data_IF_199748911307
#
_entry.id   IF_199748911307
#
_cell.length_a   1.000
_cell.length_b   1.000
_cell.length_c   1.000
_cell.angle_alpha   90.00
_cell.angle_beta   90.00
_cell.angle_gamma   90.00
#
_symmetry.space_group_name_H-M   'P 1'
#
loop_
_entity.id
_entity.type
_entity.pdbx_description
1 polymer ?
#
# COMPACT_ATOMS: atom_id res chain seq x y z
N UNK A 1 -34.32 7.71 -17.40
CA UNK A 1 -33.90 7.64 -15.75
C UNK A 1 -33.80 8.96 -15.21
N UNK A 2 -33.90 9.67 -14.45
CA UNK A 2 -33.02 11.19 -14.09
C UNK A 2 -32.23 10.60 -12.85
N UNK A 3 -30.96 11.26 -13.77
CA UNK A 3 -29.69 10.86 -13.00
C UNK A 3 -29.62 11.59 -11.45
N UNK A 4 -30.35 12.85 -11.09
CA UNK A 4 -30.41 13.08 -9.81
C UNK A 4 -30.89 11.80 -8.92
N UNK A 5 -31.72 11.04 -9.14
CA UNK A 5 -32.03 10.08 -8.46
C UNK A 5 -30.98 8.53 -7.89
N UNK A 6 -30.10 8.57 -9.04
CA UNK A 6 -28.91 7.69 -8.77
C UNK A 6 -28.62 7.27 -7.43
N UNK A 7 -28.57 6.41 -7.31
CA UNK A 7 -28.28 5.87 -6.13
C UNK A 7 -28.27 4.38 -6.03
N UNK A 8 -27.61 3.96 -4.75
CA UNK A 8 -27.84 2.21 -3.99
C UNK A 8 -28.25 2.19 -2.22
N UNK A 9 -28.62 0.73 -2.32
CA UNK A 9 -28.38 0.40 -0.84
C UNK A 9 -27.11 -0.48 -0.61
N UNK A 10 -26.15 0.53 0.27
CA UNK A 10 -25.17 0.38 1.16
C UNK A 10 -24.70 -1.20 1.44
N UNK A 11 -25.96 -1.59 2.06
CA UNK A 11 -25.60 -2.95 2.66
C UNK A 11 -27.00 -4.01 2.32
N UNK A 12 -26.89 -3.53 1.20
CA UNK A 12 -28.08 -4.78 0.13
C UNK A 12 -27.71 -6.08 0.79
N UNK A 13 -28.59 -7.07 1.25
CA UNK A 13 -28.66 -8.13 1.14
C UNK A 13 -27.59 -8.72 2.66
N UNK A 14 -26.96 -7.94 3.33
CA UNK A 14 -26.28 -8.18 4.49
C UNK A 14 -27.31 -7.87 5.65
N UNK A 15 -27.20 -8.68 6.71
CA UNK A 15 -27.33 -8.39 7.88
C UNK A 15 -26.38 -8.29 9.39
N UNK A 16 -26.87 -7.93 10.32
CA UNK A 16 -26.03 -8.11 11.71
C UNK A 16 -24.19 -6.84 10.98
N UNK A 17 -24.47 -6.28 10.46
CA UNK A 17 -23.71 -5.07 10.01
C UNK A 17 -22.75 -4.19 11.55
N UNK A 18 -23.69 -4.41 12.91
CA UNK A 18 -22.88 -4.01 13.86
C UNK A 18 -22.21 -4.74 14.43
N UNK A 19 -21.58 -6.12 14.03
CA UNK A 19 -20.44 -6.95 13.70
C UNK A 19 -19.42 -6.54 13.32
N UNK A 20 -19.27 -6.00 12.08
CA UNK A 20 -18.35 -4.97 10.99
C UNK A 20 -17.38 -4.34 11.96
N UNK A 21 -18.09 -3.30 13.26
CA UNK A 21 -17.82 -2.92 14.15
C UNK A 21 -16.78 -3.24 15.44
N UNK A 22 -17.53 -4.35 15.73
CA UNK A 22 -17.01 -5.11 16.86
C UNK A 22 -15.41 -6.05 16.34
N UNK A 23 -15.37 -6.59 14.98
CA UNK A 23 -13.97 -6.55 14.38
C UNK A 23 -13.39 -5.49 14.13
N UNK A 24 -13.57 -4.43 14.18
CA UNK A 24 -12.78 -3.30 13.64
C UNK A 24 -12.12 -3.03 14.59
N UNK A 25 -12.56 -2.94 16.11
CA UNK A 25 -11.63 -2.44 17.08
C UNK A 25 -10.05 -3.09 17.30
N UNK A 26 -10.35 -4.94 17.57
CA UNK A 26 -9.17 -5.24 17.58
C UNK A 26 -8.73 -5.18 16.09
N UNK A 27 -9.10 -5.03 15.18
CA UNK A 27 -8.33 -5.09 13.79
C UNK A 27 -7.64 -3.66 14.28
N UNK A 28 -7.88 -2.24 14.24
CA UNK A 28 -7.47 -1.35 14.95
C UNK A 28 -6.55 -1.24 15.99
N UNK A 29 -6.67 -2.09 17.15
CA UNK A 29 -5.44 -2.28 17.96
C UNK A 29 -4.60 -2.95 17.54
N UNK A 30 -4.81 -4.04 17.00
CA UNK A 30 -3.06 -4.84 16.11
C UNK A 30 -2.15 -3.75 15.04
N UNK A 31 -2.94 -3.18 14.42
CA UNK A 31 -2.70 -2.31 13.53
C UNK A 31 -1.95 -0.92 14.37
N UNK A 32 -2.74 -0.54 15.17
CA UNK A 32 -1.78 0.58 16.48
C UNK A 32 -0.80 0.21 16.89
N UNK A 33 -1.02 -1.09 17.66
CA UNK A 33 0.48 -1.72 17.79
C UNK A 33 1.55 -1.79 17.42
N UNK A 34 1.54 -2.04 16.04
CA UNK A 34 2.53 -2.75 14.80
C UNK A 34 3.43 -0.92 14.63
N UNK A 35 2.44 0.10 14.25
CA UNK A 35 2.61 1.03 14.01
C UNK A 35 3.24 1.85 15.38
N UNK A 36 3.20 1.57 16.82
CA UNK A 36 3.30 2.23 17.98
C UNK A 36 4.83 1.48 17.96
N UNK A 37 5.31 0.32 17.53
CA UNK A 37 6.63 -1.05 17.26
C UNK A 37 7.49 0.35 17.13
N UNK A 38 6.93 0.57 15.43
CA UNK A 38 7.65 1.33 14.37
C UNK A 38 8.48 2.40 15.47
N UNK A 39 7.23 3.48 15.98
CA UNK A 39 7.80 4.53 16.54
C UNK A 39 8.60 4.48 17.34
N UNK A 40 8.24 3.69 18.22
CA UNK A 40 8.92 3.33 19.75
C UNK A 40 10.68 2.97 19.50
N UNK A 41 10.52 2.23 18.26
CA UNK A 41 12.27 1.75 17.61
C UNK A 41 12.84 3.02 17.59
N UNK A 42 12.36 3.77 16.76
CA UNK A 42 12.59 4.83 15.83
C UNK A 42 12.90 6.42 17.25
N UNK A 43 12.30 6.42 18.23
CA UNK A 43 12.36 6.67 19.11
C UNK A 43 13.66 6.59 20.41
N UNK A 44 14.44 5.40 20.22
CA UNK A 44 15.36 4.93 20.71
C UNK A 44 16.60 5.55 20.36
N UNK A 45 16.68 6.38 19.02
CA UNK A 45 17.77 6.62 18.20
C UNK A 45 17.90 8.08 19.07
N UNK A 46 19.15 9.09 18.60
CA UNK A 46 19.51 10.14 18.95
C UNK A 46 18.71 11.66 18.33
N UNK A 47 18.48 12.79 19.03
CA UNK A 47 17.68 13.44 18.20
C UNK A 47 18.09 13.98 16.77
N UNK A 48 17.58 14.45 15.70
CA UNK A 48 18.25 15.02 14.60
C UNK A 48 16.72 15.95 14.50
N UNK A 49 17.39 16.95 13.51
CA UNK A 49 15.92 18.39 13.39
C UNK A 49 15.88 17.94 11.58
N UNK A 50 14.83 17.53 11.40
CA UNK A 50 14.27 17.09 9.97
C UNK A 50 12.92 17.62 9.69
N UNK A 51 12.61 19.16 10.29
CA UNK A 51 11.24 19.12 10.23
C UNK A 51 11.12 20.83 9.74
N UNK A 52 12.50 21.05 9.53
CA UNK A 52 12.82 22.08 9.27
C UNK A 52 12.17 23.03 7.71
N UNK A 53 12.08 23.91 6.97
CA UNK A 53 11.45 24.20 5.49
C UNK A 53 10.11 23.30 5.28
N UNK A 54 9.26 23.29 5.66
CA UNK A 54 8.18 22.32 5.68
C UNK A 54 7.62 22.20 3.96
N UNK A 55 7.39 23.86 3.53
CA UNK A 55 7.12 23.85 2.49
C UNK A 55 7.93 23.30 1.22
N UNK A 56 9.63 23.22 1.14
CA UNK A 56 10.87 22.37 0.37
C UNK A 56 10.42 20.76 0.73
N UNK A 57 10.22 20.74 1.44
CA UNK A 57 9.76 18.91 2.44
C UNK A 57 8.44 18.72 1.75
N UNK A 58 7.17 19.39 1.74
CA UNK A 58 6.23 18.98 0.93
C UNK A 58 6.41 18.87 -0.81
N UNK A 59 6.60 19.76 -1.03
CA UNK A 59 7.05 19.60 -2.44
C UNK A 59 7.74 18.62 -3.11
N UNK A 60 8.90 17.98 -1.80
CA UNK A 60 9.59 16.48 -2.46
C UNK A 60 8.84 15.34 -2.32
N UNK A 61 7.95 15.57 -1.46
CA UNK A 61 6.72 14.53 -1.12
C UNK A 61 5.80 14.31 -2.14
N UNK A 62 5.55 15.59 -2.88
CA UNK A 62 4.33 15.58 -4.02
C UNK A 62 5.44 15.63 -5.24
N UNK A 63 6.31 15.70 -5.74
CA UNK A 63 7.25 15.13 -6.20
C UNK A 63 7.48 13.76 -6.46
N UNK A 64 7.97 12.98 -5.35
CA UNK A 64 8.38 11.31 -5.56
C UNK A 64 7.30 10.61 -4.54
N UNK A 65 6.75 10.91 -3.98
CA UNK A 65 5.57 10.00 -3.50
C UNK A 65 4.49 10.33 -4.23
N UNK A 66 3.89 11.38 -4.15
CA UNK A 66 2.53 11.14 -5.06
C UNK A 66 2.57 11.38 -7.04
N UNK A 67 3.75 11.99 -6.83
CA UNK A 67 4.12 11.87 -8.83
C UNK A 67 4.87 10.97 -8.96
N UNK A 68 5.43 10.15 -8.19
CA UNK A 68 6.57 8.64 -8.12
C UNK A 68 7.63 8.87 -8.90
N UNK A 69 8.00 10.24 -9.45
CA UNK A 69 9.36 10.49 -9.96
C UNK A 69 10.48 9.70 -10.12
N UNK A 70 11.02 8.60 -8.62
CA UNK A 70 11.96 8.48 -8.62
C UNK A 70 11.58 6.60 -9.45
N UNK A 71 10.31 6.48 -8.69
CA UNK A 71 10.02 5.11 -9.41
C UNK A 71 9.53 5.10 -10.69
N UNK A 72 9.18 5.86 -11.29
CA UNK A 72 9.41 6.54 -12.93
C UNK A 72 10.21 6.30 -13.58
N UNK A 73 11.84 6.48 -12.54
CA UNK A 73 12.94 5.71 -13.62
C UNK A 73 13.01 4.56 -14.35
N UNK A 74 12.00 3.79 -14.13
CA UNK A 74 11.86 2.75 -14.52
C UNK A 74 10.39 2.55 -15.23
N UNK A 75 10.32 2.36 -16.47
CA UNK A 75 8.61 2.88 -17.31
C UNK A 75 7.76 1.64 -16.73
N UNK A 76 8.83 0.40 -16.64
CA UNK A 76 7.58 -0.79 -16.19
C UNK A 76 6.98 -0.48 -14.65
N UNK A 77 8.34 -0.56 -13.95
CA UNK A 77 7.93 -0.59 -12.50
C UNK A 77 7.18 0.81 -12.13
N UNK A 78 8.04 2.03 -12.85
CA UNK A 78 6.41 3.28 -12.75
C UNK A 78 5.42 3.11 -13.45
N UNK A 79 5.01 2.33 -14.14
CA UNK A 79 3.72 2.32 -14.46
C UNK A 79 2.90 1.26 -13.64
N UNK A 80 2.73 0.02 -13.10
CA UNK A 80 2.34 -1.05 -12.63
C UNK A 80 2.00 0.08 -10.97
N UNK A 81 3.13 0.60 -10.12
CA UNK A 81 3.08 0.93 -8.92
C UNK A 81 1.90 2.46 -8.94
N UNK A 82 2.25 2.98 -10.18
CA UNK A 82 1.06 4.05 -10.00
C UNK A 82 -0.45 3.53 -10.77
N UNK A 83 -0.72 2.52 -11.25
CA UNK A 83 -1.92 1.67 -11.52
C UNK A 83 -2.45 1.44 -10.25
N UNK A 84 -1.19 0.51 -8.97
CA UNK A 84 -2.08 0.03 -7.87
C UNK A 84 -1.96 1.05 -6.64
N UNK A 85 -0.83 1.80 -7.11
CA UNK A 85 -1.13 2.90 -5.79
C UNK A 85 -2.26 4.55 -5.84
N UNK A 86 -2.31 4.62 -7.37
CA UNK A 86 -3.62 5.85 -7.13
C UNK A 86 -5.05 4.77 -7.12
N UNK A 87 -4.90 3.42 -8.20
CA UNK A 87 -5.99 2.65 -7.56
C UNK A 87 -6.30 2.27 -6.01
N UNK A 88 -5.73 2.10 -5.34
CA UNK A 88 -5.60 1.30 -3.64
C UNK A 88 -5.90 3.20 -3.31
N UNK A 89 -5.28 4.37 -3.63
CA UNK A 89 -5.58 5.36 -2.65
C UNK A 89 -7.44 6.32 -3.06
N UNK A 90 -8.05 5.67 -4.09
CA UNK A 90 -9.44 6.41 -5.29
C UNK A 90 -10.58 5.08 -4.43
N UNK A 91 -9.84 3.74 -4.39
CA UNK A 91 -10.77 2.85 -3.43
C UNK A 91 -11.08 3.00 -2.31
N UNK A 92 -10.10 3.39 -1.46
CA UNK A 92 -10.02 3.61 -0.18
C UNK A 92 -10.96 4.81 0.40
N UNK A 93 -10.61 6.20 -0.51
CA UNK A 93 -11.70 7.33 -0.43
C UNK A 93 -12.78 7.01 -0.73
N UNK A 94 -12.92 6.32 -1.53
CA UNK A 94 -14.58 5.92 -2.13
C UNK A 94 -15.16 4.91 -0.85
N UNK A 95 -14.63 3.89 -0.18
CA UNK A 95 -14.85 3.12 1.25
C UNK A 95 -14.93 3.95 2.19
N UNK A 96 -13.90 4.80 2.66
CA UNK A 96 -14.57 6.12 3.33
C UNK A 96 -15.62 7.20 3.09
N UNK A 97 -16.01 7.33 2.01
CA UNK A 97 -16.87 7.79 2.19
C UNK A 97 -18.32 7.28 2.11
N UNK A 98 -18.50 5.94 1.53
CA UNK A 98 -19.32 4.74 2.08
C UNK A 98 -19.68 4.64 3.45
N UNK A 99 -18.56 4.42 4.01
CA UNK A 99 -18.70 4.87 5.63
C UNK A 99 -19.48 5.99 6.35
N UNK A 100 -18.97 6.73 5.73
CA UNK A 100 -19.38 7.96 6.57
C UNK A 100 -20.98 8.31 5.44
N UNK A 101 -21.47 8.01 4.60
CA UNK A 101 -22.84 7.53 4.41
C UNK A 101 -23.58 6.93 4.72
N UNK A 102 -23.19 5.99 5.20
CA UNK A 102 -23.82 4.79 6.25
C UNK A 102 -24.27 5.23 7.09
N UNK A 103 -22.90 5.70 8.09
CA UNK A 103 -22.96 5.94 9.72
C UNK A 103 -23.34 7.20 10.12
N UNK A 104 -23.00 7.82 9.01
CA UNK A 104 -23.55 9.68 9.30
C UNK A 104 -24.86 10.31 8.50
N UNK A 105 -25.41 9.13 7.80
CA UNK A 105 -26.14 9.95 6.59
C UNK A 105 -26.07 11.29 5.55
N UNK A 106 -24.80 11.21 5.32
CA UNK A 106 -24.29 12.35 4.51
C UNK A 106 -25.14 12.36 2.84
N UNK A 107 -25.84 11.79 2.64
CA UNK A 107 -26.30 11.44 1.53
C UNK A 107 -25.76 11.53 0.38
N UNK A 108 -24.23 11.69 0.67
CA UNK A 108 -23.09 12.18 -0.68
C UNK A 108 -23.46 10.77 -1.76
N UNK A 109 -23.96 9.77 -1.44
CA UNK A 109 -23.83 8.52 -2.16
C UNK A 109 -24.65 8.54 -3.28
N UNK A 110 -25.73 9.65 -4.01
CA UNK A 110 -26.42 10.21 -4.71
C UNK A 110 -26.27 10.54 -5.82
N UNK A 111 -27.03 10.69 -6.87
CA UNK A 111 -27.06 11.89 -7.97
C UNK A 111 -25.84 11.43 -9.03
N UNK A 112 -25.25 12.13 -9.70
CA UNK A 112 -24.36 12.72 -10.14
C UNK A 112 -22.86 11.82 -9.79
N UNK A 113 -22.57 12.54 -8.71
CA UNK A 113 -21.35 12.37 -7.73
C UNK A 113 -21.23 10.66 -7.61
N UNK A 114 -22.87 10.04 -7.39
CA UNK A 114 -22.46 8.56 -6.89
C UNK A 114 -22.24 7.70 -8.41
N UNK A 115 -23.14 8.06 -9.91
CA UNK A 115 -22.64 7.93 -11.37
C UNK A 115 -21.11 7.97 -11.41
N UNK A 116 -20.80 9.20 -11.47
CA UNK A 116 -19.63 9.46 -12.01
C UNK A 116 -17.98 9.20 -11.14
N UNK A 117 -18.16 9.74 -9.82
CA UNK A 117 -17.09 8.91 -8.72
C UNK A 117 -17.09 7.50 -8.51
N UNK A 118 -18.62 7.22 -7.52
CA UNK A 118 -18.74 5.74 -6.89
C UNK A 118 -18.90 4.85 -7.84
N UNK A 119 -19.63 4.53 -8.89
CA UNK A 119 -19.49 3.53 -9.81
C UNK A 119 -18.81 3.43 -10.88
N UNK A 120 -18.57 5.32 -11.91
CA UNK A 120 -17.56 4.77 -12.93
C UNK A 120 -16.30 4.73 -12.59
N UNK A 121 -15.38 6.03 -11.73
CA UNK A 121 -14.19 6.29 -11.49
C UNK A 121 -13.69 5.03 -10.68
N UNK A 122 -14.93 4.38 -9.25
CA UNK A 122 -14.14 3.17 -8.45
C UNK A 122 -14.10 2.04 -9.65
N UNK A 123 -15.08 1.60 -10.26
CA UNK A 123 -14.87 0.41 -10.73
C UNK A 123 -13.75 0.44 -11.94
N UNK A 124 -13.40 1.60 -12.90
CA UNK A 124 -12.05 1.70 -13.48
C UNK A 124 -11.11 1.59 -12.80
N UNK A 125 -10.66 2.09 -11.90
CA UNK A 125 -9.51 2.32 -10.86
C UNK A 125 -9.20 0.85 -10.04
N UNK A 126 -10.30 0.14 -10.24
CA UNK A 126 -9.99 -1.39 -9.35
C UNK A 126 -9.89 -2.18 -10.69
N UNK A 127 -9.91 -2.04 -11.45
CA UNK A 127 -9.52 -2.73 -12.89
C UNK A 127 -8.08 -2.10 -12.99
N UNK A 128 -7.95 -0.82 -12.76
CA UNK A 128 -6.46 -0.67 -13.04
C UNK A 128 -5.77 -1.35 -12.02
N UNK A 129 -5.81 -1.55 -11.05
CA UNK A 129 -5.32 -2.10 -9.49
C UNK A 129 -5.33 -3.56 -10.38
N UNK A 130 -5.68 -3.93 -10.96
CA UNK A 130 -6.01 -5.94 -11.13
C UNK A 130 -4.60 -5.89 -12.39
N UNK A 131 -4.81 -4.51 -13.11
CA UNK A 131 -3.48 -4.99 -14.26
C UNK A 131 -2.61 -4.29 -13.56
N UNK A 132 -2.20 -3.64 -12.46
CA UNK A 132 -1.03 -2.87 -11.91
C UNK A 132 -0.47 -4.34 -11.27
N UNK A 133 -1.36 -4.94 -10.28
CA UNK A 133 -1.35 -6.19 -9.70
C UNK A 133 -0.89 -7.27 -10.70
N UNK A 134 -1.55 -7.81 -11.77
CA UNK A 134 -0.86 -8.80 -12.92
C UNK A 134 0.70 -8.39 -13.55
N UNK A 135 0.68 -6.81 -13.48
CA UNK A 135 2.24 -6.73 -13.87
C UNK A 135 3.06 -6.83 -13.14
N UNK A 136 3.06 -6.41 -11.80
CA UNK A 136 3.63 -6.95 -10.42
C UNK A 136 4.16 -8.33 -10.79
N UNK A 137 2.91 -9.00 -11.04
CA UNK A 137 3.01 -10.75 -10.86
C UNK A 137 3.69 -11.28 -11.58
N UNK A 138 3.98 -11.03 -12.70
CA UNK A 138 4.61 -10.95 -14.05
C UNK A 138 6.58 -10.67 -13.83
N UNK A 139 6.53 -9.61 -13.46
CA UNK A 139 7.95 -9.21 -13.18
C UNK A 139 8.50 -10.35 -12.18
N UNK A 140 7.44 -10.21 -10.69
CA UNK A 140 8.12 -10.90 -9.81
C UNK A 140 8.20 -12.88 -10.10
N UNK A 141 7.05 -13.51 -10.68
CA UNK A 141 7.39 -14.79 -11.08
C UNK A 141 7.73 -15.14 -12.68
N UNK A 142 8.03 -14.43 -13.39
CA UNK A 142 8.75 -14.13 -14.74
C UNK A 142 9.78 -13.76 -14.64
N UNK A 143 9.72 -12.74 -15.31
CA UNK A 143 10.89 -11.87 -15.74
C UNK A 143 12.10 -12.23 -14.20
N UNK A 144 11.95 -12.14 -13.25
CA UNK A 144 12.63 -12.64 -12.32
C UNK A 144 14.17 -12.05 -12.08
N UNK A 145 13.67 -10.53 -11.82
CA UNK A 145 15.28 -9.56 -11.85
C UNK A 145 16.14 -10.42 -11.16
N UNK A 146 17.40 -10.33 -11.66
CA UNK A 146 18.09 -10.35 -10.11
C UNK A 146 18.23 -9.57 -8.95
N UNK A 147 18.52 -8.39 -9.09
CA UNK A 147 18.57 -7.71 -7.68
C UNK A 147 16.92 -7.35 -7.10
N UNK A 148 16.38 -8.29 -7.79
CA UNK A 148 14.83 -7.99 -6.78
C UNK A 148 15.17 -9.17 -5.65
N UNK A 149 14.84 -8.89 -3.99
CA UNK A 149 14.14 -9.31 -3.34
C UNK A 149 13.06 -10.46 -2.91
N UNK A 150 13.33 -11.87 -3.32
CA UNK A 150 12.23 -12.79 -3.28
C UNK A 150 11.84 -13.15 -1.42
N UNK A 151 10.46 -13.07 -1.72
CA UNK A 151 10.36 -12.93 0.16
C UNK A 151 8.41 -13.53 -0.10
N UNK A 152 7.98 -14.68 0.73
CA UNK A 152 6.79 -15.00 0.24
C UNK A 152 5.89 -13.97 0.98
N UNK A 153 6.31 -13.16 2.00
CA UNK A 153 5.59 -11.90 2.25
C UNK A 153 5.42 -11.12 1.43
N UNK A 154 6.26 -10.98 0.08
CA UNK A 154 5.87 -9.83 -1.09
C UNK A 154 5.16 -10.34 -1.90
N UNK A 155 5.05 -12.24 -1.63
CA UNK A 155 3.98 -12.72 -2.66
C UNK A 155 2.61 -12.78 -2.50
N UNK A 156 2.38 -12.98 -1.16
CA UNK A 156 0.72 -13.19 -0.29
C UNK A 156 0.40 -11.83 -0.15
N UNK A 157 1.27 -10.62 0.07
CA UNK A 157 0.63 -9.05 -0.54
C UNK A 157 0.36 -9.18 -1.85
N UNK A 158 0.83 -9.66 -2.82
CA UNK A 158 0.33 -8.98 -4.14
C UNK A 158 -0.52 -10.05 -4.34
N UNK A 159 -1.02 -11.36 -3.61
CA UNK A 159 -2.39 -12.04 -3.70
C UNK A 159 -3.36 -11.18 -2.64
N UNK A 160 -2.85 -10.50 -1.97
CA UNK A 160 -3.85 -10.15 -1.34
C UNK A 160 -4.66 -8.92 -1.42
N UNK A 161 -3.82 -7.83 -2.60
CA UNK A 161 -4.21 -6.63 -3.33
C UNK A 161 -5.21 -6.90 -4.30
N UNK A 162 -4.52 -8.33 -5.18
CA UNK A 162 -5.61 -8.33 -5.90
C UNK A 162 -6.60 -9.31 -5.99
N UNK A 163 -6.67 -10.30 -4.57
CA UNK A 163 -7.91 -10.69 -4.23
C UNK A 163 -9.10 -10.10 -3.78
N UNK A 164 -8.66 -8.67 -3.20
CA UNK A 164 -9.32 -7.70 -2.44
C UNK A 164 -9.65 -6.74 -3.77
N UNK A 165 -9.41 -6.74 -4.75
CA UNK A 165 -10.27 -6.02 -5.80
C UNK A 165 -10.95 -7.61 -6.28
N UNK A 166 -10.55 -8.31 -6.86
CA UNK A 166 -11.54 -9.36 -7.51
C UNK A 166 -12.94 -9.32 -6.31
N UNK A 167 -12.62 -9.57 -5.12
CA UNK A 167 -13.98 -9.56 -4.19
C UNK A 167 -14.34 -8.45 -4.45
N UNK A 168 -14.21 -7.29 -4.63
CA UNK A 168 -14.90 -6.28 -4.83
C UNK A 168 -15.83 -6.12 -5.89
N UNK A 169 -14.93 -6.38 -7.05
CA UNK A 169 -15.88 -6.15 -8.61
C UNK A 169 -17.13 -8.02 -8.51
N UNK A 170 -16.99 -8.88 -7.50
CA UNK A 170 -17.66 -9.68 -7.55
C UNK A 170 -18.95 -9.49 -6.66
N UNK A 171 -18.77 -8.94 -5.48
CA UNK A 171 -19.84 -8.59 -4.94
C UNK A 171 -20.96 -6.89 -5.51
N UNK A 172 -19.97 -6.73 -6.46
CA UNK A 172 -20.56 -5.22 -7.09
C UNK A 172 -21.11 -6.04 -8.12
N UNK A 173 -20.94 -6.69 -8.91
CA UNK A 173 -21.65 -7.61 -10.11
C UNK A 173 -22.15 -8.05 -9.69
N UNK A 174 -22.44 -9.30 -8.60
CA UNK A 174 -24.10 -10.00 -7.93
C UNK A 174 -24.83 -9.27 -7.65
N UNK A 175 -24.59 -7.82 -6.86
CA UNK A 175 -25.56 -6.78 -6.48
C UNK A 175 -26.42 -6.28 -7.76
N UNK A 176 -25.06 -5.72 -8.76
CA UNK A 176 -25.89 -5.35 -10.06
C UNK A 176 -27.12 -5.99 -10.79
N UNK A 177 -27.01 -7.76 -10.89
CA UNK A 177 -27.39 -8.72 -10.89
C UNK A 177 -28.35 -9.05 -10.24
N UNK A 178 -28.60 -8.98 -8.97
CA UNK A 178 -29.72 -9.56 -8.74
C UNK A 178 -31.02 -8.20 -8.28
N UNK A 179 -30.67 -6.97 -8.17
CA UNK A 179 -31.11 -5.89 -7.92
C UNK A 179 -32.04 -5.13 -9.42
N UNK A 180 -31.52 -6.31 -10.48
CA UNK A 180 -31.93 -5.64 -12.22
C UNK A 180 -30.95 -3.52 -11.91
N UNK A 181 -29.97 -3.77 -11.73
CA UNK A 181 -29.82 -2.39 -11.16
C UNK A 181 -29.46 -1.36 -12.37
N UNK A 182 -30.29 -0.25 -11.75
CA UNK A 182 -30.59 0.59 -13.84
C UNK A 182 -29.35 1.41 -14.19
N UNK A 183 -28.60 1.38 -13.18
CA UNK A 183 -26.92 2.14 -12.96
C UNK A 183 -26.22 1.71 -13.28
N UNK A 184 -26.39 0.15 -13.65
CA UNK A 184 -25.35 -1.28 -13.63
C UNK A 184 -23.99 -0.88 -14.79
N UNK A 185 -24.66 0.08 -16.09
CA UNK A 185 -24.25 0.60 -17.28
C UNK A 185 -23.12 1.31 -16.93
N UNK A 186 -22.79 2.03 -15.57
CA UNK A 186 -21.85 2.76 -14.78
C UNK A 186 -20.85 2.52 -14.57
N UNK A 187 -20.49 1.42 -14.04
CA UNK A 187 -19.80 0.38 -13.52
C UNK A 187 -19.46 -0.79 -14.72
N UNK A 188 -18.43 -0.78 -15.42
CA UNK A 188 -18.44 -1.38 -16.79
C UNK A 188 -17.89 -3.01 -16.43
N UNK A 189 -16.93 -2.71 -15.46
CA UNK A 189 -16.33 -4.19 -15.00
C UNK A 189 -17.27 -4.77 -14.24
N UNK A 190 -17.62 -4.23 -13.09
CA UNK A 190 -18.80 -4.31 -12.44
C UNK A 190 -20.27 -5.24 -13.06
N UNK A 191 -20.79 -4.73 -14.06
CA UNK A 191 -21.41 -4.85 -15.12
C UNK A 191 -21.41 -5.75 -16.19
N UNK A 192 -20.13 -6.27 -16.41
CA UNK A 192 -19.11 -7.31 -17.05
C UNK A 192 -19.64 -8.89 -16.18
N UNK A 193 -19.29 -8.71 -14.75
CA UNK A 193 -19.31 -9.35 -14.32
C UNK A 193 -20.51 -10.10 -13.60
N UNK A 194 -21.05 -9.00 -13.56
CA UNK A 194 -23.18 -9.05 -13.42
C UNK A 194 -23.96 -10.18 -14.35
N UNK A 195 -23.18 -9.38 -15.71
CA UNK A 195 -23.47 -10.21 -16.84
C UNK A 195 -23.07 -11.69 -17.15
N UNK A 196 -21.90 -11.90 -17.00
CA UNK A 196 -20.68 -13.45 -16.80
C UNK A 196 -21.67 -14.34 -16.12
N UNK A 197 -21.94 -13.53 -14.94
CA UNK A 197 -22.45 -14.52 -13.75
C UNK A 197 -24.13 -14.78 -13.86
N UNK A 198 -24.91 -14.36 -14.70
CA UNK A 198 -25.80 -14.76 -14.85
C UNK A 198 -26.27 -15.62 -15.62
N UNK A 199 -25.01 -15.50 -16.71
CA UNK A 199 -25.08 -17.14 -17.52
C UNK A 199 -24.70 -18.39 -16.82
N UNK A 200 -24.13 -18.02 -15.45
CA UNK A 200 -23.39 -19.16 -14.46
C UNK A 200 -24.29 -19.47 -13.88
N UNK A 201 -24.75 -18.44 -13.00
CA UNK A 201 -26.00 -18.84 -11.70
C UNK A 201 -27.09 -18.58 -12.07
N UNK A 202 -27.93 -18.50 -11.08
CA UNK A 202 -29.24 -18.33 -10.75
C UNK A 202 -29.18 -17.05 -10.06
N UNK A 203 -30.34 -15.95 -9.62
CA UNK A 203 -29.93 -14.56 -8.73
C UNK A 203 -30.08 -15.16 -7.48
N UNK A 204 -30.80 -16.23 -7.44
CA UNK A 204 -30.93 -17.10 -5.49
C UNK A 204 -29.44 -17.01 -5.57
N UNK A 205 -28.77 -18.22 -6.28
CA UNK A 205 -27.30 -18.18 -6.14
C UNK A 205 -26.59 -17.46 -5.78
N UNK A 206 -26.72 -16.16 -6.61
CA UNK A 206 -25.91 -14.80 -6.39
C UNK A 206 -25.98 -14.24 -5.49
N UNK A 207 -27.46 -14.27 -4.83
CA UNK A 207 -27.48 -14.06 -3.32
C UNK A 207 -26.77 -14.11 -2.13
N UNK A 208 -26.81 -15.65 -1.92
CA UNK A 208 -26.02 -16.65 -1.43
C UNK A 208 -24.65 -16.71 -1.33
N UNK A 209 -24.08 -16.36 -2.62
CA UNK A 209 -22.43 -15.49 -3.14
C UNK A 209 -21.95 -14.58 -2.58
N UNK A 210 -22.73 -13.40 -2.57
CA UNK A 210 -22.90 -12.13 -2.93
C UNK A 210 -22.46 -12.05 -0.45
N UNK A 211 -23.37 -12.34 -0.02
CA UNK A 211 -23.48 -12.72 1.57
C UNK A 211 -22.02 -13.07 2.15
N UNK A 212 -21.61 -14.54 1.20
CA UNK A 212 -20.49 -14.97 1.64
C UNK A 212 -19.22 -14.01 1.22
N UNK A 213 -19.26 -14.08 0.29
CA UNK A 213 -18.65 -12.94 -0.53
C UNK A 213 -17.85 -11.57 0.47
N UNK A 214 -19.23 -10.85 0.81
CA UNK A 214 -19.18 -9.50 1.79
C UNK A 214 -18.43 -9.74 2.80
N UNK A 215 -18.69 -10.65 3.70
CA UNK A 215 -18.05 -11.04 5.09
C UNK A 215 -16.64 -11.84 4.76
N UNK A 216 -16.14 -12.09 4.02
CA UNK A 216 -15.07 -13.02 3.10
C UNK A 216 -13.93 -11.73 2.67
N UNK A 217 -14.65 -10.90 2.22
CA UNK A 217 -14.01 -9.41 2.11
C UNK A 217 -13.89 -8.70 2.86
N UNK A 218 -14.79 -8.61 3.44
CA UNK A 218 -14.81 -7.68 5.41
C UNK A 218 -12.85 -8.57 6.09
N UNK A 219 -13.10 -9.56 6.21
CA UNK A 219 -11.90 -10.63 6.73
C UNK A 219 -10.70 -9.98 6.01
N UNK A 220 -11.04 -10.27 4.90
CA UNK A 220 -9.40 -10.17 3.94
C UNK A 220 -8.80 -8.74 3.86
N UNK A 221 -10.03 -7.40 4.21
CA UNK A 221 -9.35 -5.94 4.19
C UNK A 221 -9.10 -5.90 5.96
N UNK A 222 -9.37 -5.98 6.99
CA UNK A 222 -9.44 -6.25 8.24
C UNK A 222 -8.06 -6.77 8.35
N UNK A 223 -8.19 -8.23 7.93
CA UNK A 223 -6.34 -8.79 7.87
C UNK A 223 -5.53 -7.71 7.33
N UNK A 224 -5.78 -7.96 6.17
CA UNK A 224 -5.10 -6.91 5.82
C UNK A 224 -4.43 -5.69 6.39
N UNK A 225 -5.30 -4.66 7.26
CA UNK A 225 -5.39 -3.69 7.64
C UNK A 225 -4.57 -4.03 8.81
N UNK A 226 -4.80 -5.35 9.68
CA UNK A 226 -4.26 -5.48 10.98
C UNK A 226 -2.69 -5.75 10.74
N UNK A 227 -2.51 -6.80 9.56
CA UNK A 227 -1.17 -7.06 9.12
C UNK A 227 -0.31 -6.24 8.24
N UNK A 228 -0.54 -4.70 7.74
CA UNK A 228 -0.01 -3.74 7.18
C UNK A 228 1.44 -3.22 7.64
N UNK A 229 1.06 -3.18 9.42
CA UNK A 229 2.30 -2.38 9.94
C UNK A 229 3.34 -3.46 10.15
N UNK A 230 3.56 -4.72 10.16
CA UNK A 230 4.52 -5.93 10.41
C UNK A 230 5.23 -6.79 9.08
N UNK A 231 4.66 -5.88 7.93
CA UNK A 231 5.21 -6.03 6.76
C UNK A 231 5.59 -4.83 5.82
N UNK A 232 6.49 -5.24 4.60
CA UNK A 232 6.81 -4.23 3.56
C UNK A 232 5.53 -3.41 2.96
N UNK A 233 4.47 -3.79 3.54
CA UNK A 233 2.99 -2.95 3.41
C UNK A 233 3.08 -1.51 3.94
N UNK A 234 4.45 -1.30 5.17
CA UNK A 234 4.34 -0.35 5.78
C UNK A 234 5.18 0.74 5.02
N UNK A 235 6.07 0.43 3.95
CA UNK A 235 6.52 1.30 2.89
C UNK A 235 5.08 2.46 2.67
N UNK A 236 4.48 2.57 2.81
CA UNK A 236 3.15 3.72 2.53
C UNK A 236 2.79 4.83 3.12
N UNK A 237 3.55 4.02 4.76
CA UNK A 237 3.98 5.23 5.49
C UNK A 237 5.53 5.54 5.95
N UNK A 238 6.01 5.08 5.49
CA UNK A 238 7.71 4.94 5.95
C UNK A 238 8.23 6.02 4.23
N UNK A 239 8.00 5.06 3.32
CA UNK A 239 8.31 6.07 2.51
C UNK A 239 7.67 7.84 2.63
N UNK A 240 7.40 7.99 2.70
CA UNK A 240 6.62 9.45 2.17
C UNK A 240 7.03 10.25 3.66
N UNK A 241 7.14 9.62 4.82
CA UNK A 241 8.07 10.22 5.71
C UNK A 241 9.26 10.50 5.61
N UNK A 242 10.01 9.66 5.22
CA UNK A 242 11.19 9.57 4.82
C UNK A 242 11.57 10.68 3.61
N UNK A 243 10.66 10.55 2.68
CA UNK A 243 11.16 11.67 1.62
C UNK A 243 10.83 12.91 2.68
N UNK A 244 9.86 13.39 2.89
CA UNK A 244 9.46 14.28 4.01
C UNK A 244 10.61 15.05 4.60
N UNK A 245 11.49 14.04 5.33
CA UNK A 245 12.65 13.74 6.43
C UNK A 245 13.69 14.06 6.12
N UNK A 246 14.39 14.15 4.99
CA UNK A 246 15.05 13.96 3.93
C UNK A 246 16.09 15.21 4.02
N UNK A 247 17.40 14.96 3.96
CA UNK A 247 18.26 15.91 4.08
C UNK A 247 18.46 16.64 3.40
N UNK A 248 18.01 18.16 3.42
CA UNK A 248 18.20 19.06 2.37
C UNK A 248 19.75 19.91 2.06
N UNK A 249 20.52 19.26 2.95
CA UNK A 249 21.73 20.05 2.38
C UNK A 249 22.09 19.47 1.00
N UNK A 250 23.15 19.93 0.11
CA UNK A 250 24.05 19.05 -0.64
C UNK A 250 24.41 18.37 -0.26
N UNK A 251 25.06 17.00 -1.53
CA UNK A 251 25.71 15.79 -1.42
C UNK A 251 26.69 16.13 -1.24
N UNK A 252 27.70 15.47 -0.30
CA UNK A 252 29.07 16.19 0.58
C UNK A 252 29.35 16.97 1.76
N UNK A 253 28.51 17.79 1.27
CA UNK A 253 27.94 19.14 2.60
C UNK A 253 28.19 18.64 3.64
N UNK A 254 28.08 17.48 4.17
CA UNK A 254 28.04 16.71 5.54
C UNK A 254 28.89 15.90 5.87
N UNK A 255 29.94 15.77 5.09
CA UNK A 255 31.28 15.09 5.08
C UNK A 255 31.98 15.79 6.05
N UNK A 256 32.67 15.18 7.30
CA UNK A 256 33.39 15.80 8.54
C UNK A 256 34.57 15.03 7.42
N UNK A 257 35.75 15.87 8.10
CA UNK A 257 37.13 15.50 8.22
C UNK A 257 37.37 14.61 9.65
N UNK A 258 37.61 13.83 9.53
CA UNK A 258 37.96 12.66 10.45
C UNK A 258 39.79 12.85 10.61
N UNK A 259 40.37 13.36 11.82
CA UNK A 259 41.28 12.72 12.14
C UNK A 259 41.61 11.89 12.61
N UNK A 260 42.75 10.92 11.99
CA UNK A 260 42.53 9.24 12.18
C UNK A 260 43.56 9.04 13.30
N UNK A 261 44.16 10.50 13.85
CA UNK A 261 45.41 10.38 15.03
C UNK A 261 44.42 10.48 16.51
N UNK A 262 43.44 10.95 16.04
CA UNK A 262 42.73 11.46 17.34
C UNK A 262 41.09 11.10 17.59
N UNK A 263 40.42 10.34 16.48
CA UNK A 263 39.36 9.53 16.46
C UNK A 263 39.80 8.37 16.93
N UNK A 264 39.32 7.96 18.45
CA UNK A 264 39.22 6.50 19.24
C UNK A 264 37.70 5.91 18.67
N UNK A 265 37.11 6.39 17.95
CA UNK A 265 35.75 5.26 17.35
C UNK A 265 35.34 5.98 16.33
N UNK A 266 35.35 5.01 15.11
CA UNK A 266 34.74 5.45 13.86
C UNK A 266 33.30 4.78 13.52
N UNK A 267 32.50 5.80 12.97
CA UNK A 267 31.22 5.76 13.23
C UNK A 267 30.59 5.20 14.19
N UNK A 268 29.57 4.33 13.87
CA UNK A 268 28.41 3.65 14.86
C UNK A 268 28.51 2.57 15.25
N UNK A 269 29.25 2.20 16.26
CA UNK A 269 29.51 0.55 16.91
C UNK A 269 28.18 0.16 17.64
N UNK A 270 26.53 0.66 17.51
CA UNK A 270 25.76 -0.06 18.00
C UNK A 270 24.21 0.57 17.55
N UNK A 271 22.91 0.37 17.59
CA UNK A 271 21.76 0.68 17.20
C UNK A 271 21.89 2.14 17.96
N UNK A 272 21.98 2.52 19.35
CA UNK A 272 22.13 3.46 20.31
C UNK A 272 23.16 4.72 19.84
N UNK A 273 23.80 4.67 18.71
CA UNK A 273 24.33 5.51 17.89
C UNK A 273 23.72 6.44 16.80
N UNK A 274 22.72 5.70 16.34
CA UNK A 274 22.29 6.08 15.09
C UNK A 274 21.16 7.49 15.57
N UNK A 275 20.91 8.58 14.87
CA UNK A 275 19.84 8.92 15.01
C UNK A 275 18.24 8.41 14.67
N UNK A 276 17.32 8.84 15.20
CA UNK A 276 15.79 8.46 14.85
C UNK A 276 16.02 8.40 13.39
N UNK A 277 16.11 9.30 12.63
CA UNK A 277 16.30 9.29 11.21
C UNK A 277 16.76 8.46 10.35
N UNK A 278 18.17 8.11 11.26
CA UNK A 278 18.74 6.71 10.35
C UNK A 278 18.32 5.81 10.61
N UNK A 279 17.41 5.41 11.98
CA UNK A 279 16.32 3.95 11.94
C UNK A 279 15.68 4.32 11.31
N UNK A 280 14.69 5.33 10.99
CA UNK A 280 13.83 5.23 10.03
C UNK A 280 14.00 5.08 8.29
N UNK A 281 15.23 5.46 8.44
CA UNK A 281 15.84 5.05 6.72
C UNK A 281 15.74 3.92 6.74
N UNK A 282 16.19 2.76 7.66
CA UNK A 282 16.90 1.35 7.86
C UNK A 282 14.97 0.89 7.49
N UNK A 283 13.96 1.51 8.18
CA UNK A 283 12.39 1.05 7.64
C UNK A 283 11.79 1.32 6.43
N UNK A 284 12.58 2.26 5.45
CA UNK A 284 12.04 2.98 4.40
C UNK A 284 12.79 1.81 3.44
N UNK A 285 13.53 1.10 3.53
CA UNK A 285 14.16 0.18 2.44
C UNK A 285 12.58 -0.71 2.16
N UNK A 286 12.51 -0.52 0.67
CA UNK A 286 12.17 -1.33 0.13
C UNK A 286 12.20 -2.36 -0.57
N UNK A 287 13.47 -3.01 -0.37
CA UNK A 287 14.61 -4.02 -1.07
C UNK A 287 14.24 -3.82 -2.53
N UNK A 288 14.32 -2.95 -3.28
CA UNK A 288 14.32 -2.59 -4.74
C UNK A 288 15.71 -2.49 -5.42
N UNK A 289 16.73 -2.88 -4.47
CA UNK A 289 18.14 -3.38 -5.12
C UNK A 289 18.69 -2.24 -6.13
N UNK A 290 18.51 -0.73 -6.13
CA UNK A 290 19.00 -0.04 -7.46
C UNK A 290 20.24 0.60 -6.85
N UNK A 291 20.26 0.51 -5.39
CA UNK A 291 21.23 1.08 -4.51
C UNK A 291 22.72 0.14 -4.67
N UNK A 292 22.29 -1.59 -4.75
CA UNK A 292 23.17 -2.41 -5.15
C UNK A 292 23.55 -2.22 -6.84
N UNK A 293 22.29 -2.34 -7.52
CA UNK A 293 22.57 -2.84 -9.19
C UNK A 293 23.99 -1.46 -9.42
N UNK A 294 23.69 -0.19 -8.98
CA UNK A 294 24.67 0.92 -9.32
C UNK A 294 26.16 0.97 -7.97
N UNK A 295 26.08 0.14 -7.65
CA UNK A 295 27.52 -0.02 -6.57
C UNK A 295 28.84 -0.56 -7.09
N UNK A 296 29.72 0.78 -7.89
CA UNK A 296 31.08 0.02 -8.30
C UNK A 296 31.29 -1.50 -7.82
N UNK A 297 31.72 -0.98 -6.58
CA UNK A 297 32.72 -2.30 -5.55
C UNK A 297 31.05 -4.09 -6.22
N UNK A 298 30.14 -3.97 -6.22
CA UNK A 298 29.02 -4.94 -6.83
C UNK A 298 29.23 -5.48 -8.38
N UNK A 299 29.76 -4.53 -8.43
CA UNK A 299 29.71 -4.25 -10.29
C UNK A 299 30.80 -4.85 -10.85
N UNK A 300 31.74 -4.59 -9.69
CA UNK A 300 32.99 -5.81 -10.20
C UNK A 300 33.17 -6.95 -9.20
N UNK A 301 32.07 -7.75 -8.84
CA UNK A 301 31.96 -8.59 -8.41
C UNK A 301 32.27 -9.13 -7.17
N UNK A 302 32.16 -7.85 -6.38
CA UNK A 302 32.73 -8.21 -4.93
C UNK A 302 31.46 -8.11 -4.26
N UNK A 303 31.84 -9.06 -2.98
CA UNK A 303 30.46 -9.14 -1.88
C UNK A 303 29.94 -8.01 -1.50
N UNK A 304 30.09 -6.63 -1.12
CA UNK A 304 29.75 -5.50 -1.05
C UNK A 304 28.75 -4.94 -1.59
N UNK A 305 27.06 -5.33 -0.70
CA UNK A 305 26.23 -4.35 -1.34
C UNK A 305 25.30 -3.43 -0.41
N UNK A 306 25.59 -2.69 -0.64
CA UNK A 306 24.72 -1.27 -0.17
C UNK A 306 23.14 -1.74 0.45
N UNK A 307 22.56 -2.61 -0.24
CA UNK A 307 21.00 -2.87 0.28
C UNK A 307 21.54 -3.80 1.48
N UNK A 308 22.11 -4.88 1.33
CA UNK A 308 21.83 -6.04 2.03
C UNK A 308 22.61 -5.33 3.65
N UNK A 309 23.50 -4.35 3.54
CA UNK A 309 23.99 -3.15 4.72
C UNK A 309 22.67 -2.80 5.07
N UNK A 310 21.97 -2.40 4.56
CA UNK A 310 20.57 -1.71 5.12
C UNK A 310 19.77 -2.25 5.99
N UNK A 311 19.23 -3.43 5.33
CA UNK A 311 18.49 -4.59 5.56
C UNK A 311 19.20 -5.32 6.72
N UNK A 312 20.66 -5.75 7.07
CA UNK A 312 21.13 -6.17 8.07
C UNK A 312 20.86 -5.46 9.24
N UNK A 313 21.15 -4.00 8.77
CA UNK A 313 20.51 -3.04 10.35
C UNK A 313 19.57 -2.90 10.51
N UNK A 314 18.56 -3.16 9.61
CA UNK A 314 16.76 -2.74 9.69
C UNK A 314 16.90 -4.20 10.74
N UNK A 315 17.32 -5.49 9.99
CA UNK A 315 16.74 -6.82 10.75
C UNK A 315 17.13 -6.93 11.97
N UNK A 316 18.23 -6.31 12.21
CA UNK A 316 19.08 -6.04 13.76
C UNK A 316 18.03 -4.87 15.07
N UNK A 317 17.93 -3.99 13.89
CA UNK A 317 16.74 -3.35 14.47
C UNK A 317 15.27 -3.74 15.20
N UNK A 318 15.03 -4.64 14.48
CA UNK A 318 13.69 -5.23 14.65
C UNK A 318 13.68 -6.93 15.16
N UNK A 319 14.78 -6.97 15.52
CA UNK A 319 15.22 -8.25 16.22
C UNK A 319 15.05 -9.96 15.68
N UNK A 320 15.08 -10.02 14.05
CA UNK A 320 15.18 -10.69 13.14
C UNK A 320 16.68 -11.25 12.58
N UNK A 321 16.01 -12.83 12.67
CA UNK A 321 17.20 -13.36 12.20
C UNK A 321 17.86 -12.81 10.67
N UNK A 322 19.13 -13.20 10.40
CA UNK A 322 18.91 -12.23 9.23
C UNK A 322 19.02 -13.20 8.13
N UNK A 323 18.23 -12.69 6.89
CA UNK A 323 18.06 -13.44 5.65
C UNK A 323 19.12 -13.62 5.13
N UNK A 324 19.88 -14.84 4.82
CA UNK A 324 20.86 -14.67 4.00
C UNK A 324 20.23 -14.11 2.39
N UNK A 325 20.69 -13.29 1.80
CA UNK A 325 20.73 -12.28 0.52
C UNK A 325 21.96 -12.94 -0.02
N UNK A 326 21.11 -13.81 -0.75
CA UNK A 326 22.02 -15.07 -1.65
C UNK A 326 22.46 -14.13 -3.19
#
# INVERSE_FOLDING_TARGET
>A
MNSAEATRQIYWNISNVWAMYALLLPTAAVAGFGIYRHLSRWRRGLPAARFDHPSERIKLVLKHAVAQRRTARNIYVGLFHRLITYGFVILTIATIIVALDADFGTAIMRGNFYLYFQSFVVDIFGALVMVGTGMAAARRFIERPKMLVYTDEAALILVAIFLLCLQGFLIEGWRIAATNDPWGAWSPFGNLVARASHALMSVEAMQVAHRGAWWFHLATTFGFIAWLPYTKMMHIITAPLNIYTANLVPLGATLKNVDFEKTETFGVNSLKGFTWKDLLDLDACTECGRCTAVCPAHTVGKELSPRDIILGLRDLMHERPREAFG
#
